data_IF_988163899573
#
_entry.id   IF_988163899573
#
_cell.length_a   1.000
_cell.length_b   1.000
_cell.length_c   1.000
_cell.angle_alpha   90.00
_cell.angle_beta   90.00
_cell.angle_gamma   90.00
#
_symmetry.space_group_name_H-M   'P 1'
#
loop_
_entity.id
_entity.type
_entity.pdbx_description
1 polymer ?
#
# COMPACT_ATOMS: atom_id res chain seq x y z
N UNK A 1 3.77 -2.17 21.62
CA UNK A 1 3.28 -2.41 19.98
C UNK A 1 2.86 -3.94 20.11
N UNK A 2 1.60 -4.20 18.98
CA UNK A 2 1.84 -5.29 19.14
C UNK A 2 2.06 -5.81 17.72
N UNK A 3 3.18 -7.18 17.59
CA UNK A 3 3.95 -7.38 16.35
C UNK A 3 3.07 -8.03 15.07
N UNK A 4 1.33 -7.78 15.09
CA UNK A 4 0.39 -8.07 14.41
C UNK A 4 -0.15 -7.33 14.23
N UNK A 5 0.31 -5.89 14.29
CA UNK A 5 -0.80 -4.25 13.93
C UNK A 5 -0.15 -4.65 12.57
N UNK A 6 -0.89 -4.23 11.86
CA UNK A 6 -0.82 -3.45 10.01
C UNK A 6 -0.10 -2.08 10.48
N UNK A 7 0.80 -2.39 9.81
CA UNK A 7 1.91 -0.78 9.18
C UNK A 7 1.91 -0.93 7.60
N UNK A 8 1.84 0.43 7.18
CA UNK A 8 2.27 0.93 5.64
C UNK A 8 1.06 0.09 5.12
N UNK A 9 0.44 0.39 5.46
CA UNK A 9 -1.74 -0.18 4.61
C UNK A 9 -1.51 1.05 3.54
N UNK A 10 -1.69 -0.15 2.24
CA UNK A 10 -1.89 0.59 1.24
C UNK A 10 -2.91 -0.16 0.16
N UNK A 11 -3.48 0.77 -0.82
CA UNK A 11 -4.54 -0.17 -1.97
C UNK A 11 -4.30 -0.10 -3.07
N UNK A 12 -4.30 -1.03 -3.93
CA UNK A 12 -4.47 -0.78 -5.70
C UNK A 12 -5.34 -1.84 -5.89
N UNK A 13 -5.79 -1.16 -7.35
CA UNK A 13 -6.56 -1.92 -8.34
C UNK A 13 -6.16 -3.62 -8.82
N UNK A 14 -7.03 -4.00 -9.15
CA UNK A 14 -7.00 -5.90 -9.38
C UNK A 14 -8.18 -5.67 -10.27
N UNK A 15 -7.88 -5.41 -11.18
CA UNK A 15 -8.83 -5.58 -12.93
C UNK A 15 -10.53 -4.96 -12.49
N UNK A 16 -11.48 -5.26 -13.09
CA UNK A 16 -12.54 -4.11 -12.69
C UNK A 16 -13.43 -3.34 -11.34
N UNK A 17 -13.30 -4.47 -10.49
CA UNK A 17 -13.91 -5.01 -9.48
C UNK A 17 -13.40 -5.54 -8.09
N UNK A 18 -12.18 -5.62 -8.51
CA UNK A 18 -11.51 -5.48 -7.07
C UNK A 18 -10.36 -5.11 -6.47
N UNK A 19 -10.03 -5.02 -5.23
CA UNK A 19 -8.52 -4.17 -4.62
C UNK A 19 -8.09 -5.10 -4.28
N UNK A 20 -6.58 -4.48 -4.66
CA UNK A 20 -5.59 -5.41 -3.71
C UNK A 20 -5.40 -4.07 -2.25
N UNK A 21 -5.71 -5.10 -0.99
CA UNK A 21 -4.95 -4.45 0.46
C UNK A 21 -3.59 -4.86 0.39
N UNK A 22 -2.66 -4.19 1.29
CA UNK A 22 -1.38 -4.83 1.10
C UNK A 22 -1.06 -3.93 2.36
N UNK A 23 -0.14 -4.60 3.11
CA UNK A 23 0.38 -4.20 4.93
C UNK A 23 1.67 -4.47 5.38
N UNK A 24 2.05 -4.38 6.36
CA UNK A 24 3.22 -4.83 6.79
C UNK A 24 2.99 -5.51 8.24
N UNK A 25 3.42 -6.85 8.78
CA UNK A 25 3.61 -6.98 9.89
C UNK A 25 4.78 -7.14 10.45
N UNK A 26 5.22 -7.39 12.34
CA UNK A 26 6.59 -7.61 11.98
C UNK A 26 6.86 -9.30 11.99
N UNK A 27 5.71 -9.89 12.39
CA UNK A 27 5.60 -11.34 12.20
C UNK A 27 4.81 -11.76 11.22
N UNK A 28 5.34 -13.39 10.80
CA UNK A 28 4.05 -14.26 10.26
C UNK A 28 2.96 -14.18 10.57
N UNK A 29 1.87 -13.96 10.02
CA UNK A 29 0.92 -14.13 10.06
C UNK A 29 -0.06 -14.92 8.95
N UNK A 30 -1.47 -15.13 9.15
CA UNK A 30 -2.63 -15.77 8.29
C UNK A 30 -2.90 -14.26 7.67
N UNK A 31 -2.68 -13.91 6.48
CA UNK A 31 -3.32 -12.82 5.64
C UNK A 31 -4.82 -12.38 5.44
N UNK A 32 -5.59 -12.01 6.00
CA UNK A 32 -6.75 -12.21 5.97
C UNK A 32 -7.46 -10.56 6.46
N UNK A 33 -8.25 -9.94 5.33
CA UNK A 33 -8.82 -8.93 5.25
C UNK A 33 -10.49 -9.70 5.50
N UNK A 34 -11.40 -8.78 6.80
CA UNK A 34 -12.52 -8.59 6.79
C UNK A 34 -13.36 -7.73 6.46
N UNK A 35 -13.99 -7.66 5.60
CA UNK A 35 -15.01 -5.86 5.46
C UNK A 35 -16.30 -6.03 5.40
N UNK A 36 -16.79 -4.90 5.21
CA UNK A 36 -18.23 -4.97 4.89
C UNK A 36 -18.60 -3.30 4.64
N UNK A 37 -19.98 -2.69 4.18
CA UNK A 37 -19.86 -1.44 3.85
C UNK A 37 -21.14 -0.40 5.12
N UNK A 38 -20.43 -1.03 6.05
CA UNK A 38 -20.83 -0.51 7.63
C UNK A 38 -20.24 -0.32 8.63
N UNK A 39 -19.65 -0.13 9.18
CA UNK A 39 -18.32 0.51 10.14
C UNK A 39 -18.70 -0.37 11.57
N UNK A 40 -17.80 -1.55 11.86
CA UNK A 40 -17.82 -2.45 12.78
C UNK A 40 -18.55 -3.65 12.00
N UNK A 41 -19.15 -3.92 10.88
CA UNK A 41 -19.62 -5.09 10.40
C UNK A 41 -19.24 -5.62 9.25
N UNK A 42 -18.13 -6.52 9.01
CA UNK A 42 -17.71 -7.13 8.47
C UNK A 42 -17.78 -8.37 7.82
N UNK A 43 -18.84 -8.67 7.21
CA UNK A 43 -20.05 -9.44 6.38
C UNK A 43 -19.19 -10.68 5.53
N UNK A 44 -17.94 -10.10 4.69
CA UNK A 44 -17.32 -10.57 3.62
C UNK A 44 -15.66 -10.74 4.41
N UNK A 45 -14.95 -11.83 4.12
CA UNK A 45 -13.63 -12.08 4.35
C UNK A 45 -12.96 -12.49 2.70
N UNK A 46 -11.63 -12.26 3.19
CA UNK A 46 -10.54 -13.11 1.77
C UNK A 46 -9.23 -12.79 2.76
N UNK A 47 -8.69 -14.25 2.09
CA UNK A 47 -7.14 -14.68 2.61
C UNK A 47 -6.27 -14.18 1.26
N UNK A 48 -5.02 -13.99 1.62
CA UNK A 48 -3.88 -13.97 0.95
C UNK A 48 -2.77 -14.23 0.95
N UNK A 49 -1.74 -13.93 0.43
CA UNK A 49 -0.29 -14.31 1.15
C UNK A 49 0.49 -13.33 1.75
N UNK A 50 1.40 -13.75 2.57
CA UNK A 50 2.70 -13.36 3.09
C UNK A 50 4.28 -13.28 1.98
N UNK A 51 4.84 -12.25 2.33
CA UNK A 51 6.28 -12.16 1.84
C UNK A 51 6.82 -11.71 2.59
N UNK A 52 8.56 -12.02 2.97
CA UNK A 52 9.19 -10.63 3.09
C UNK A 52 10.68 -10.83 1.88
N UNK A 53 11.49 -9.66 2.25
CA UNK A 53 12.68 -9.58 1.13
C UNK A 53 13.72 -9.39 2.35
N UNK A 54 15.16 -9.79 1.73
CA UNK A 54 16.45 -9.39 1.85
C UNK A 54 16.88 -8.37 1.05
N UNK A 55 17.39 -7.58 1.65
CA UNK A 55 18.08 -6.71 0.59
C UNK A 55 19.66 -6.95 1.07
N UNK A 56 21.08 -7.22 0.21
CA UNK A 56 22.46 -7.52 0.67
C UNK A 56 21.77 -8.22 2.43
N UNK A 57 22.78 -8.47 3.05
CA UNK A 57 22.58 -9.36 4.48
C UNK A 57 22.76 -8.83 5.68
N UNK A 58 22.30 -7.25 5.41
CA UNK A 58 21.77 -5.91 6.01
C UNK A 58 20.47 -5.70 6.68
N UNK A 59 19.33 -5.99 5.87
CA UNK A 59 18.29 -5.36 5.75
C UNK A 59 17.35 -6.58 5.55
N UNK A 60 16.87 -6.82 6.58
CA UNK A 60 15.64 -8.11 5.87
C UNK A 60 13.78 -6.95 6.50
N UNK A 61 13.22 -6.84 5.31
CA UNK A 61 11.83 -6.43 5.47
C UNK A 61 10.79 -7.14 6.77
N UNK A 62 9.73 -6.20 6.99
CA UNK A 62 8.76 -7.47 7.50
C UNK A 62 8.43 -8.00 6.43
N UNK A 63 7.15 -8.97 7.53
CA UNK A 63 6.18 -9.43 6.60
C UNK A 63 5.25 -8.44 5.86
N UNK A 64 5.58 -8.37 4.41
CA UNK A 64 4.33 -7.85 3.33
C UNK A 64 3.35 -9.29 3.08
N UNK A 65 2.22 -8.54 3.64
CA UNK A 65 1.06 -9.03 3.30
C UNK A 65 0.04 -8.75 1.87
N UNK A 66 -0.61 -9.51 1.32
CA UNK A 66 -1.51 -9.26 0.45
C UNK A 66 -2.09 -9.98 0.02
N UNK A 67 -3.52 -8.86 0.28
CA UNK A 67 -5.22 -9.63 0.18
C UNK A 67 -5.85 -8.89 -1.02
N UNK A 68 -6.52 -9.79 -1.89
CA UNK A 68 -7.33 -9.38 -2.87
C UNK A 68 -8.35 -9.52 -2.23
N UNK A 69 -9.53 -8.57 -2.25
CA UNK A 69 -10.86 -8.46 -1.85
C UNK A 69 -12.09 -8.16 -2.86
N UNK A 70 -12.90 -8.56 -3.43
CA UNK A 70 -14.29 -8.57 -3.99
C UNK A 70 -14.53 -9.76 -4.70
N UNK A 71 -15.60 -9.39 -5.69
CA UNK A 71 -16.03 -8.13 -6.71
C UNK A 71 -16.85 -7.28 -5.63
N UNK A 72 -16.25 -5.77 -5.74
CA UNK A 72 -17.04 -4.43 -5.45
C UNK A 72 -17.85 -3.83 -6.18
N UNK A 73 -18.99 -3.10 -5.15
CA UNK A 73 -19.85 -2.42 -5.57
C UNK A 73 -19.01 -0.90 -6.40
N UNK A 74 -19.07 -0.29 -7.25
CA UNK A 74 -18.01 0.97 -7.49
C UNK A 74 -19.16 2.15 -6.51
N UNK A 75 -18.16 3.24 -6.61
CA UNK A 75 -18.46 4.22 -5.82
C UNK A 75 -19.19 4.02 -4.25
N UNK A 76 -18.18 2.86 -3.33
CA UNK A 76 -19.19 2.73 -3.00
C UNK A 76 -18.28 2.52 -1.24
N UNK A 77 -18.19 2.99 -0.13
CA UNK A 77 -17.81 3.07 1.09
C UNK A 77 -17.44 1.83 1.76
N UNK A 78 -16.23 1.04 1.77
CA UNK A 78 -16.20 -0.47 2.19
C UNK A 78 -15.18 -0.12 3.32
N UNK A 79 -15.35 -0.50 4.92
CA UNK A 79 -14.99 -0.45 6.22
C UNK A 79 -14.14 -2.01 6.32
N UNK A 80 -12.94 -1.78 6.46
CA UNK A 80 -11.93 -3.30 6.62
C UNK A 80 -10.88 -3.23 7.70
N UNK A 81 -10.98 -4.10 8.20
CA UNK A 81 -9.76 -4.55 9.18
C UNK A 81 -8.45 -5.98 8.53
N UNK A 82 -7.06 -5.12 8.29
CA UNK A 82 -6.14 -6.52 8.32
C UNK A 82 -5.50 -6.82 9.27
N UNK A 83 -5.54 -8.44 9.09
CA UNK A 83 -5.22 -9.31 10.17
C UNK A 83 -6.14 -10.11 10.80
N UNK A 84 -7.32 -10.28 9.94
CA UNK A 84 -8.85 -10.65 10.72
C UNK A 84 -9.40 -10.31 11.38
N UNK A 85 -10.11 -11.31 11.95
CA UNK A 85 -11.14 -10.35 13.56
C UNK A 85 -10.33 -10.35 14.58
N UNK A 86 -9.09 -10.41 14.68
CA UNK A 86 -7.97 -10.59 15.60
C UNK A 86 -7.60 -8.53 15.89
N UNK A 87 -7.80 -7.79 14.33
CA UNK A 87 -7.21 -6.88 14.13
C UNK A 87 -8.15 -6.20 14.70
N UNK A 88 -7.54 -4.73 16.05
CA UNK A 88 -8.20 -3.88 16.21
C UNK A 88 -8.93 -2.63 15.49
N UNK A 89 -7.28 -2.48 14.19
CA UNK A 89 -7.55 -1.26 13.59
C UNK A 89 -8.23 -1.19 12.72
N UNK A 90 -9.15 -0.43 12.20
CA UNK A 90 -10.10 -0.12 11.24
C UNK A 90 -10.19 0.98 10.54
N UNK A 91 -9.84 0.92 9.10
CA UNK A 91 -9.64 1.36 7.94
C UNK A 91 -11.06 1.37 6.86
N UNK A 92 -10.96 2.47 6.33
CA UNK A 92 -11.65 2.45 4.78
C UNK A 92 -11.28 2.89 4.03
N UNK A 93 -11.91 2.45 2.52
CA UNK A 93 -11.61 3.17 1.76
C UNK A 93 -13.21 3.32 0.28
N UNK A 94 -13.06 4.11 -0.61
CA UNK A 94 -13.91 4.12 -1.20
C UNK A 94 -13.83 3.77 -2.94
N UNK A 95 -14.63 2.92 -3.39
CA UNK A 95 -14.45 2.39 -4.56
C UNK A 95 -14.82 3.65 -5.74
N UNK A 96 -14.01 3.31 -6.81
CA UNK A 96 -14.08 4.29 -7.85
C UNK A 96 -15.56 4.44 -8.65
N UNK A 97 -15.98 5.73 -9.12
CA UNK A 97 -17.53 5.18 -9.62
C UNK A 97 -17.40 4.49 -11.04
N UNK A 98 -18.02 3.49 -11.68
CA UNK A 98 -17.72 2.74 -12.98
C UNK A 98 -18.32 3.47 -14.28
N UNK A 99 -18.85 4.67 -13.99
CA UNK A 99 -19.11 5.70 -15.34
C UNK A 99 -17.98 7.21 -14.88
N UNK A 100 -17.88 8.07 -15.84
CA UNK A 100 -17.25 8.79 -16.03
C UNK A 100 -18.31 10.33 -15.31
N UNK A 101 -17.67 11.24 -14.87
CA UNK A 101 -15.67 11.46 -14.77
C UNK A 101 -15.44 11.00 -13.70
N UNK A 102 -13.91 9.90 -13.94
CA UNK A 102 -13.00 9.44 -13.03
C UNK A 102 -12.67 10.32 -12.68
N UNK A 103 -11.92 10.75 -11.35
CA UNK A 103 -10.37 11.81 -11.06
C UNK A 103 -9.13 11.39 -10.83
N UNK A 104 -8.63 11.64 -11.36
CA UNK A 104 -7.19 11.66 -11.18
C UNK A 104 -6.41 12.35 -11.02
N UNK A 105 -5.52 11.89 -9.46
CA UNK A 105 -4.44 13.05 -9.08
C UNK A 105 -3.32 12.32 -9.07
N UNK A 106 -1.90 12.86 -9.57
CA UNK A 106 -0.94 12.84 -10.27
C UNK A 106 0.25 13.28 -9.65
N UNK A 107 1.02 12.94 -8.72
CA UNK A 107 2.62 13.51 -8.37
C UNK A 107 3.83 12.19 -8.48
N UNK A 108 4.93 13.10 -9.23
CA UNK A 108 5.58 12.15 -8.82
C UNK A 108 7.24 12.25 -8.21
N UNK A 109 8.32 10.88 -7.99
CA UNK A 109 9.09 11.57 -7.38
C UNK A 109 9.33 12.56 -5.78
N UNK A 110 8.37 11.33 -4.95
CA UNK A 110 7.76 11.71 -3.76
C UNK A 110 9.19 12.04 -2.70
N UNK A 111 9.55 11.06 -2.65
CA UNK A 111 10.32 10.66 -1.60
C UNK A 111 9.88 10.93 0.18
N UNK A 112 10.71 11.07 0.98
CA UNK A 112 10.35 11.55 2.57
C UNK A 112 10.37 12.43 3.41
N UNK A 113 10.81 13.60 2.25
CA UNK A 113 10.91 14.85 2.73
C UNK A 113 9.98 15.48 3.73
N UNK A 114 10.22 16.40 4.42
CA UNK A 114 9.10 17.81 5.03
C UNK A 114 8.18 18.32 3.51
N UNK A 115 8.79 18.46 2.14
CA UNK A 115 8.05 18.92 1.32
C UNK A 115 7.04 17.75 0.57
N UNK A 116 7.49 16.28 0.80
CA UNK A 116 6.77 14.89 0.77
C UNK A 116 5.16 15.55 1.32
N UNK A 117 5.48 15.45 2.67
CA UNK A 117 4.27 15.87 3.57
C UNK A 117 3.50 17.47 2.39
N UNK A 118 4.04 18.16 2.60
CA UNK A 118 3.52 19.30 2.25
C UNK A 118 2.49 19.10 0.82
N UNK A 119 3.24 18.11 -0.49
CA UNK A 119 2.87 17.78 -1.17
C UNK A 119 1.24 16.39 -0.82
N UNK A 120 1.73 15.87 0.26
CA UNK A 120 0.17 14.83 0.49
C UNK A 120 -0.45 15.74 1.52
N UNK A 121 -0.05 16.74 1.89
CA UNK A 121 -1.33 17.82 2.41
C UNK A 121 -2.25 18.58 1.62
N UNK A 122 -1.69 18.63 0.56
CA UNK A 122 -2.44 19.25 -0.76
C UNK A 122 -2.97 18.52 -1.63
N UNK A 123 -2.68 17.29 -1.94
CA UNK A 123 -3.01 15.77 -2.34
C UNK A 123 -4.37 15.44 -1.19
N UNK A 124 -4.44 15.64 0.02
CA UNK A 124 -5.45 15.15 1.01
C UNK A 124 -6.83 16.46 0.74
N UNK A 125 -6.47 17.82 0.33
CA UNK A 125 -7.39 18.20 0.36
C UNK A 125 -8.00 18.32 -1.15
N UNK A 126 -7.73 17.93 -1.58
CA UNK A 126 -8.46 17.69 -3.51
C UNK A 126 -9.03 16.49 -3.45
N UNK A 127 -10.41 16.47 -4.08
CA UNK A 127 -11.42 15.32 -4.10
C UNK A 127 -11.12 14.67 -5.05
N UNK A 128 -10.34 13.44 -4.82
CA UNK A 128 -9.98 12.33 -6.37
C UNK A 128 -10.53 10.70 -5.50
N UNK A 129 -10.59 10.35 -7.00
CA UNK A 129 -10.97 8.88 -7.38
C UNK A 129 -9.88 8.04 -6.51
N UNK A 130 -8.91 8.23 -7.33
CA UNK A 130 -7.40 7.43 -7.89
C UNK A 130 -6.66 8.72 -7.59
N UNK A 131 -5.49 8.07 -7.17
CA UNK A 131 -3.69 8.77 -7.25
C UNK A 131 -2.50 7.55 -7.71
N UNK A 132 -2.40 8.43 -8.84
CA UNK A 132 -0.86 7.88 -9.60
C UNK A 132 0.50 8.49 -8.88
N UNK A 133 1.55 7.71 -8.80
CA UNK A 133 2.58 8.07 -8.82
C UNK A 133 3.57 7.39 -9.51
N UNK A 134 4.07 7.78 -11.08
CA UNK A 134 4.90 7.54 -11.69
C UNK A 134 6.20 7.05 -11.70
N UNK A 135 7.07 6.42 -10.83
CA UNK A 135 8.06 6.39 -10.37
C UNK A 135 8.62 7.31 -9.13
N UNK A 136 9.87 7.08 -8.33
CA UNK A 136 10.84 7.70 -7.81
C UNK A 136 10.57 7.79 -6.61
N UNK A 137 9.49 6.64 -5.88
CA UNK A 137 9.13 6.43 -4.35
C UNK A 137 9.70 7.47 -3.09
N UNK A 138 10.41 6.28 -3.32
CA UNK A 138 11.26 6.47 -1.38
C UNK A 138 12.67 7.11 -1.65
N UNK A 139 12.98 7.25 -2.90
CA UNK A 139 14.68 7.57 -2.72
C UNK A 139 15.33 6.96 -1.57
N UNK A 140 14.98 5.69 -1.12
CA UNK A 140 15.47 4.67 -0.22
C UNK A 140 17.11 4.58 -0.87
N UNK A 141 17.45 4.39 -2.04
CA UNK A 141 18.75 4.66 -2.98
C UNK A 141 19.59 3.68 -1.89
N UNK A 142 19.39 2.27 -2.03
CA UNK A 142 20.04 1.30 -1.48
C UNK A 142 20.10 1.39 0.38
N UNK A 143 19.56 2.63 1.04
CA UNK A 143 19.26 2.68 2.33
C UNK A 143 17.78 1.83 2.77
N UNK A 144 17.15 0.53 2.69
CA UNK A 144 16.23 0.09 2.59
C UNK A 144 15.14 0.35 3.89
N UNK A 145 15.61 0.95 5.44
CA UNK A 145 14.65 1.68 5.93
C UNK A 145 13.88 2.62 5.69
N UNK A 146 14.06 3.22 4.27
CA UNK A 146 13.26 4.63 4.71
C UNK A 146 12.22 4.26 3.40
N UNK A 147 12.31 2.69 2.94
CA UNK A 147 10.64 2.30 2.19
C UNK A 147 9.77 2.37 3.52
N UNK A 148 10.32 1.56 4.73
CA UNK A 148 9.48 1.85 5.75
C UNK A 148 8.79 2.70 6.22
N UNK A 149 9.72 4.13 6.03
CA UNK A 149 9.27 5.15 6.79
C UNK A 149 8.62 6.19 5.41
N UNK A 150 8.60 5.77 4.18
CA UNK A 150 8.06 6.07 2.94
C UNK A 150 6.46 5.66 3.25
N UNK A 151 6.39 3.92 3.68
CA UNK A 151 5.06 3.49 3.44
C UNK A 151 4.12 3.95 4.92
N UNK A 152 4.84 4.57 5.56
CA UNK A 152 4.54 4.77 7.04
C UNK A 152 3.96 6.27 6.63
N UNK A 153 4.73 7.17 5.63
CA UNK A 153 3.98 8.35 5.40
C UNK A 153 3.15 8.69 4.62
N UNK A 154 2.69 7.64 3.43
CA UNK A 154 1.68 7.69 2.46
C UNK A 154 0.60 6.67 3.15
N UNK A 155 0.59 5.88 4.33
CA UNK A 155 -0.22 5.38 4.54
C UNK A 155 -1.66 6.27 4.76
N UNK A 156 -2.03 7.05 5.60
CA UNK A 156 -2.92 7.85 5.53
C UNK A 156 -3.80 8.05 4.39
N UNK A 157 -3.42 8.02 3.24
CA UNK A 157 -3.75 8.74 2.08
C UNK A 157 -4.06 7.15 1.21
N UNK A 158 -3.04 6.44 0.96
CA UNK A 158 -2.50 4.96 0.32
C UNK A 158 -3.81 4.11 0.88
N UNK A 159 -4.04 4.11 1.97
CA UNK A 159 -5.29 3.67 2.31
C UNK A 159 -6.66 3.36 2.49
N UNK A 160 -6.64 4.74 1.58
CA UNK A 160 -8.22 4.99 1.85
C UNK A 160 -8.58 5.36 0.14
N UNK A 161 -8.24 4.99 -0.80
CA UNK A 161 -8.42 4.84 -1.79
C UNK A 161 -6.99 4.11 -2.93
N UNK A 162 -7.54 4.02 -3.96
CA UNK A 162 -5.95 2.94 -5.21
C UNK A 162 -5.00 4.29 -5.30
N UNK A 163 -4.09 3.80 -4.72
CA UNK A 163 -2.51 4.27 -4.51
C UNK A 163 -1.82 3.24 -5.58
N UNK A 164 -1.60 4.33 -7.35
CA UNK A 164 -1.49 3.34 -8.13
C UNK A 164 0.48 3.68 -8.40
N UNK A 165 1.14 2.93 -8.36
CA UNK A 165 2.65 3.28 -8.95
C UNK A 165 2.76 2.64 -10.00
N UNK A 166 4.32 3.00 -10.60
CA UNK A 166 5.16 2.58 -11.79
C UNK A 166 6.53 2.47 -10.79
N UNK A 167 7.22 2.11 -11.47
CA UNK A 167 9.07 2.29 -11.11
C UNK A 167 9.78 3.14 -11.92
N UNK A 168 10.37 4.00 -11.31
CA UNK A 168 11.37 4.70 -11.60
C UNK A 168 12.75 4.34 -11.15
N UNK A 169 14.27 4.88 -11.69
CA UNK A 169 15.34 5.01 -11.92
C UNK A 169 15.90 4.49 -10.33
N UNK A 170 15.13 5.56 -9.42
CA UNK A 170 15.85 4.92 -8.18
C UNK A 170 15.27 3.78 -7.63
N UNK A 171 14.47 3.15 -7.55
CA UNK A 171 13.60 1.80 -7.65
C UNK A 171 14.57 0.20 -7.70
N UNK A 172 15.99 0.54 -8.73
CA UNK A 172 16.10 -0.24 -9.81
C UNK A 172 17.21 -0.96 -8.43
N UNK A 173 17.56 0.02 -7.38
CA UNK A 173 18.23 -0.61 -6.51
C UNK A 173 19.54 -1.87 -6.45
N UNK A 174 20.39 -1.99 -7.71
CA UNK A 174 21.03 -2.92 -8.26
C UNK A 174 22.75 -2.85 -7.96
N UNK A 175 23.24 -3.52 -7.08
CA UNK A 175 24.86 -2.93 -6.79
C UNK A 175 25.41 -4.35 -7.60
N UNK A 176 26.02 -4.08 -8.50
CA UNK A 176 26.81 -5.34 -9.19
C UNK A 176 27.43 -6.18 -8.25
N UNK A 177 27.52 -7.73 -8.53
CA UNK A 177 28.30 -8.50 -7.66
C UNK A 177 27.69 -8.35 -6.22
N UNK A 178 27.01 -7.49 -5.15
CA UNK A 178 26.42 -7.94 -4.16
C UNK A 178 24.90 -8.05 -3.92
N UNK A 179 23.90 -7.49 -4.92
CA UNK A 179 22.57 -7.24 -4.97
C UNK A 179 22.21 -7.32 -6.55
N UNK A 180 22.25 -8.27 -7.28
CA UNK A 180 21.93 -8.33 -8.75
C UNK A 180 20.83 -8.20 -9.42
N UNK A 181 19.45 -8.43 -8.32
CA UNK A 181 17.85 -7.76 -9.30
C UNK A 181 17.56 -6.34 -8.83
N UNK A 182 16.89 -6.32 -9.86
CA UNK A 182 16.62 -4.70 -9.84
C UNK A 182 15.45 -4.71 -9.27
N UNK A 183 14.57 -3.59 -8.47
CA UNK A 183 13.51 -3.47 -8.12
C UNK A 183 13.16 -4.65 -6.79
N UNK A 184 13.90 -4.97 -6.23
CA UNK A 184 13.77 -5.75 -5.26
C UNK A 184 13.11 -5.39 -4.19
N UNK A 185 13.05 -4.35 -3.62
CA UNK A 185 12.00 -3.41 -2.51
C UNK A 185 10.97 -3.31 -3.11
N UNK A 186 10.63 -2.50 -4.96
CA UNK A 186 9.32 -1.94 -5.22
C UNK A 186 8.66 -3.50 -5.22
N UNK A 187 9.04 -4.72 -6.24
CA UNK A 187 8.58 -5.71 -6.52
C UNK A 187 7.71 -6.10 -5.22
N UNK A 188 8.39 -6.01 -4.36
CA UNK A 188 8.01 -7.13 -2.94
C UNK A 188 6.64 -5.79 -2.55
N UNK A 189 6.85 -4.59 -2.13
CA UNK A 189 6.05 -3.39 -1.53
C UNK A 189 4.68 -3.41 -2.15
N UNK A 190 5.08 -2.84 -3.73
CA UNK A 190 3.85 -2.43 -4.71
C UNK A 190 3.84 -3.52 -5.79
N UNK A 191 2.16 -3.91 -5.61
CA UNK A 191 2.22 -5.00 -6.35
C UNK A 191 0.61 -4.98 -7.35
#
# INVERSE_FOLDING_TARGET
DDPRSPDQVHISFVGPDKMRISWITKILIMPTVVYGTVSGKYVNSANGTSSSYHYLRIYQSGQINDVVIGPLKPNTVYYYKCGGTYSTQEFNFKTPPSQFPIKFAVAGDLGTTEWTQSTLDHLSKWEHDVFVLPGDLSYADFIQPVWDTFGRLVQPLASRRPWMVTQGNHEVERIPLLHRQSFTAYNHRWR
#
